data_IF_139822059479
#
_entry.id   IF_139822059479
#
_cell.length_a   1.000
_cell.length_b   1.000
_cell.length_c   1.000
_cell.angle_alpha   90.00
_cell.angle_beta   90.00
_cell.angle_gamma   90.00
#
_symmetry.space_group_name_H-M   'P 1'
#
loop_
_entity.id
_entity.type
_entity.pdbx_description
1 polymer ?
#
# COMPACT_ATOMS: atom_id res chain seq x y z
N UNK A 1 -0.21 -5.16 18.98
CA UNK A 1 0.82 -4.67 18.95
C UNK A 1 1.15 -4.43 17.19
N UNK A 2 1.33 -3.24 16.68
CA UNK A 2 1.58 -2.74 15.32
C UNK A 2 2.45 -3.26 14.79
N UNK A 3 2.50 -3.78 13.55
CA UNK A 3 3.71 -3.95 13.10
C UNK A 3 3.73 -2.89 11.33
N UNK A 4 4.79 -2.46 11.08
CA UNK A 4 5.72 -1.31 9.74
C UNK A 4 4.74 -2.55 8.75
N UNK A 5 3.79 -2.47 7.51
CA UNK A 5 3.53 -2.97 6.36
C UNK A 5 3.84 -1.93 5.39
N UNK A 6 4.13 -2.39 4.22
CA UNK A 6 4.46 -1.43 3.38
C UNK A 6 3.49 -2.75 1.62
N UNK A 7 2.69 -2.08 1.23
CA UNK A 7 2.38 -1.78 -0.20
C UNK A 7 2.76 -1.57 -1.07
N UNK A 8 2.94 -2.43 -2.25
CA UNK A 8 4.02 -1.53 -3.30
C UNK A 8 2.89 -2.20 -4.01
N UNK A 9 2.13 -1.30 -4.93
CA UNK A 9 1.24 -1.04 -6.06
C UNK A 9 -0.14 -1.34 -5.71
N UNK A 10 -1.10 -0.83 -5.55
CA UNK A 10 -2.46 -1.14 -4.45
C UNK A 10 -3.31 -1.80 -5.45
N UNK A 11 -3.40 -1.97 -6.71
CA UNK A 11 -4.22 -2.47 -7.64
C UNK A 11 -5.73 -2.98 -7.12
N UNK A 12 -6.62 -4.18 -7.73
CA UNK A 12 -7.62 -4.10 -7.31
C UNK A 12 -8.01 -4.87 -5.91
N UNK A 13 -7.36 -5.87 -5.75
CA UNK A 13 -6.95 -6.53 -4.38
C UNK A 13 -6.31 -5.91 -3.01
N UNK A 14 -5.44 -5.00 -3.44
CA UNK A 14 -4.47 -4.81 -2.76
C UNK A 14 -4.99 -3.26 -2.15
N UNK A 15 -6.08 -2.79 -2.19
CA UNK A 15 -6.34 -1.40 -2.31
C UNK A 15 -7.22 -2.20 -0.72
N UNK A 16 -8.17 -3.01 -0.86
CA UNK A 16 -8.90 -3.14 0.15
C UNK A 16 -8.50 -4.05 1.29
N UNK A 17 -7.39 -4.52 0.57
CA UNK A 17 -6.37 -5.61 1.67
C UNK A 17 -5.34 -4.77 2.52
N UNK A 18 -4.92 -3.55 1.85
CA UNK A 18 -4.23 -2.61 2.11
C UNK A 18 -4.97 -1.52 3.91
N UNK A 19 -6.31 -1.75 3.13
CA UNK A 19 -7.22 -0.90 4.23
C UNK A 19 -7.49 -1.62 5.41
N UNK A 20 -7.34 -3.29 5.24
CA UNK A 20 -8.25 -3.75 6.21
C UNK A 20 -7.10 -4.18 7.25
N UNK A 21 -5.85 -3.99 7.29
CA UNK A 21 -4.22 -4.27 7.67
C UNK A 21 -4.58 -2.45 8.45
N UNK A 22 -4.38 -1.91 8.11
CA UNK A 22 -4.80 -0.50 8.57
C UNK A 22 -5.48 -0.31 9.54
N UNK A 23 -6.59 -1.01 9.26
CA UNK A 23 -8.23 -0.82 10.14
C UNK A 23 -7.61 -1.66 11.56
N UNK A 24 -6.90 -3.00 11.46
CA UNK A 24 -6.79 -3.42 12.20
C UNK A 24 -5.09 -2.99 13.30
N UNK A 25 -5.19 -1.66 13.01
CA UNK A 25 -4.02 -1.04 13.85
C UNK A 25 -2.60 -1.08 13.35
N UNK A 26 -2.18 -1.29 12.37
CA UNK A 26 -0.79 -1.43 12.02
C UNK A 26 -0.38 -0.09 10.70
N UNK A 27 0.68 -0.28 10.99
CA UNK A 27 1.04 0.94 10.16
C UNK A 27 1.45 0.71 8.82
N UNK A 28 0.14 1.09 8.21
CA UNK A 28 0.60 0.96 6.74
C UNK A 28 1.18 2.14 5.79
N UNK A 29 2.28 1.81 5.14
CA UNK A 29 2.46 2.67 3.90
C UNK A 29 2.26 2.23 2.35
N UNK A 30 1.28 3.03 1.46
CA UNK A 30 1.24 2.80 0.17
C UNK A 30 2.19 3.28 -0.34
N UNK A 31 1.74 2.61 -1.79
CA UNK A 31 3.20 3.13 -3.23
C UNK A 31 2.65 2.81 -3.96
N UNK A 32 2.15 3.78 -4.86
CA UNK A 32 1.14 3.30 -5.90
C UNK A 32 2.05 4.15 -7.06
N UNK A 33 1.78 3.76 -8.29
CA UNK A 33 2.51 4.12 -9.88
C UNK A 33 1.54 5.52 -10.12
N UNK A 34 0.23 5.27 -9.79
CA UNK A 34 -0.53 6.50 -10.05
C UNK A 34 -0.68 7.19 -8.40
N UNK A 35 -0.53 8.25 -8.30
CA UNK A 35 -0.58 8.88 -7.15
C UNK A 35 -2.12 8.92 -6.62
N UNK A 36 -2.73 9.55 -7.32
CA UNK A 36 -4.26 9.64 -7.12
C UNK A 36 -4.70 8.71 -6.50
N UNK A 37 -4.41 7.27 -6.86
CA UNK A 37 -5.15 6.10 -5.94
C UNK A 37 -4.49 6.33 -4.66
N UNK A 38 -3.01 6.31 -4.43
CA UNK A 38 -2.59 6.32 -3.12
C UNK A 38 -3.06 7.37 -2.30
N UNK A 39 -3.33 8.24 -2.77
CA UNK A 39 -4.00 9.85 -2.25
C UNK A 39 -5.53 9.05 -1.82
N UNK A 40 -6.11 8.79 -2.37
CA UNK A 40 -7.43 8.29 -2.24
C UNK A 40 -7.70 7.53 -0.95
N UNK A 41 -6.45 6.15 -1.36
CA UNK A 41 -6.63 5.51 0.12
C UNK A 41 -5.80 6.05 1.19
N UNK A 42 -5.34 7.01 1.42
CA UNK A 42 -4.80 7.64 2.25
C UNK A 42 -6.18 7.82 3.03
N UNK A 43 -7.01 8.81 2.12
CA UNK A 43 -7.89 9.48 2.58
C UNK A 43 -9.33 9.03 3.37
N UNK A 44 -9.29 7.52 2.62
CA UNK A 44 -10.47 6.71 3.08
C UNK A 44 -9.75 5.48 4.23
N UNK A 45 -8.58 5.16 4.38
CA UNK A 45 -7.99 4.32 5.60
C UNK A 45 -7.02 5.10 6.12
N UNK A 46 -7.11 6.24 6.44
CA UNK A 46 -5.78 7.07 7.05
C UNK A 46 -4.62 6.51 7.35
N UNK A 47 -3.79 5.72 6.23
CA UNK A 47 -2.52 5.44 6.19
C UNK A 47 -1.52 6.24 5.60
N UNK A 48 -0.27 5.75 5.40
CA UNK A 48 0.45 6.58 5.04
C UNK A 48 0.79 6.10 3.34
N UNK A 49 1.41 7.34 2.60
CA UNK A 49 1.91 6.60 1.42
C UNK A 49 3.18 7.36 1.19
N UNK A 50 4.28 6.99 0.23
CA UNK A 50 5.44 7.18 -0.42
C UNK A 50 5.78 7.32 -2.09
N UNK A 51 6.69 8.26 -2.55
CA UNK A 51 6.70 8.47 -3.56
C UNK A 51 7.47 7.59 -4.31
N UNK A 52 8.16 6.53 -3.41
CA UNK A 52 9.09 5.26 -4.15
C UNK A 52 8.59 4.14 -3.10
N UNK A 53 8.90 3.22 -4.82
CA UNK A 53 8.81 2.06 -3.05
C UNK A 53 9.47 1.58 -2.33
N UNK A 54 11.02 2.21 -2.42
CA UNK A 54 11.91 1.80 -1.21
C UNK A 54 11.42 2.76 -0.50
N UNK A 55 11.11 3.97 -0.80
CA UNK A 55 10.91 4.88 1.04
C UNK A 55 9.64 4.40 1.38
N UNK A 56 8.84 3.31 0.88
CA UNK A 56 7.50 3.02 0.87
C UNK A 56 7.75 1.52 2.06
N UNK A 57 8.62 0.76 1.24
CA UNK A 57 9.04 -0.59 2.15
C UNK A 57 10.43 -0.35 3.76
N UNK A 58 10.80 1.19 3.75
CA UNK A 58 12.03 1.56 4.49
C UNK A 58 11.61 1.08 6.00
N UNK A 59 12.20 0.14 6.58
CA UNK A 59 11.84 -0.27 7.71
C UNK A 59 10.11 -0.87 8.03
N UNK A 60 9.95 -1.33 7.33
CA UNK A 60 8.33 -2.48 7.03
C UNK A 60 9.14 -3.23 7.75
N UNK A 61 8.41 -3.69 8.59
CA UNK A 61 8.23 -5.35 8.98
C UNK A 61 8.14 -6.24 7.57
N UNK A 62 7.14 -6.00 6.95
CA UNK A 62 6.34 -7.12 5.92
C UNK A 62 6.22 -6.27 4.66
N UNK A 63 6.14 -6.62 3.65
CA UNK A 63 6.48 -5.90 2.19
C UNK A 63 5.34 -6.76 1.41
N UNK A 64 4.33 -6.07 0.81
CA UNK A 64 3.62 -6.88 -0.12
C UNK A 64 3.79 -6.18 -1.53
N UNK A 65 3.66 -6.83 -2.38
CA UNK A 65 3.51 -6.10 -3.54
C UNK A 65 2.53 -7.05 -3.95
N UNK A 66 1.80 -5.94 -4.84
CA UNK A 66 0.50 -6.22 -5.49
C UNK A 66 0.69 -5.36 -6.90
N UNK A 67 1.14 -5.90 -7.62
CA UNK A 67 1.58 -5.46 -9.32
C UNK A 67 0.50 -5.86 -9.66
N UNK A 68 -0.45 -5.00 -10.36
CA UNK A 68 -1.67 -5.53 -11.40
C UNK A 68 -1.81 -5.94 -12.61
N UNK A 69 -2.30 -6.21 -12.75
CA UNK A 69 -1.93 -6.87 -13.13
C UNK A 69 -1.99 -7.25 -14.26
N UNK A 70 -2.47 -7.19 -14.57
CA UNK A 70 -2.39 -7.26 -14.89
C UNK A 70 -2.31 -7.07 -15.89
N UNK A 71 -2.40 -6.71 -16.26
CA UNK A 71 -2.29 -6.17 -17.30
C UNK A 71 -1.53 -6.37 -17.81
N UNK A 72 -0.96 -6.43 -17.53
CA UNK A 72 -0.37 -6.46 -17.99
C UNK A 72 0.41 -7.48 -18.85
N UNK A 73 0.18 -8.00 -18.37
CA UNK A 73 0.72 -9.49 -18.97
C UNK A 73 0.73 -9.36 -20.34
N UNK A 74 0.66 -9.36 -20.60
CA UNK A 74 0.64 -9.41 -21.33
C UNK A 74 1.30 -9.14 -21.78
#
# INVERSE_FOLDING_TARGET
MSCKVAFIGLGVMGYPMAGYISKAGHDVTVYNRTKAKAEKWIKEYNGKSADTPMDAAQDCDFIFTCVGNDNDLR
#
